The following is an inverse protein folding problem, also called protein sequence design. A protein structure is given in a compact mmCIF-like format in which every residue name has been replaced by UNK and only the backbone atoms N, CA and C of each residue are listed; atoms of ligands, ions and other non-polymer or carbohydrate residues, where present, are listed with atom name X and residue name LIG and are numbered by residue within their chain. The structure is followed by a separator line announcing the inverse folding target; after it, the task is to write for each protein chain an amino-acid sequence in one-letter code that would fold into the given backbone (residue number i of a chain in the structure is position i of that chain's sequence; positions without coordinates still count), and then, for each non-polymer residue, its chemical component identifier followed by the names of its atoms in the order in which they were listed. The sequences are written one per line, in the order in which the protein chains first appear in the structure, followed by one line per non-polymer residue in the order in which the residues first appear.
data_IF_571669994179
#
_entry.id   IF_571669994179
#
_cell.length_a   1.000
_cell.length_b   1.000
_cell.length_c   1.000
_cell.angle_alpha   90.00
_cell.angle_beta   90.00
_cell.angle_gamma   90.00
#
_symmetry.space_group_name_H-M   'P 1'
#
loop_
_entity.id
_entity.type
_entity.pdbx_description
1 polymer ?
#
# COMPACT_ATOMS: atom_id res chain seq x y z
N UNK A 1 4.04 -20.15 -1.35
CA UNK A 1 2.77 -19.01 -2.01
C UNK A 1 2.63 -18.14 -3.12
N UNK A 2 2.01 -18.13 -4.04
CA UNK A 2 2.11 -17.61 -5.02
C UNK A 2 0.65 -16.34 -5.26
N UNK A 3 1.53 -15.66 -5.62
CA UNK A 3 0.48 -14.16 -5.44
C UNK A 3 0.80 -13.56 -7.10
N UNK A 4 -0.77 -12.76 -7.08
CA UNK A 4 -1.19 -12.08 -8.12
C UNK A 4 -0.96 -10.48 -7.95
N UNK A 5 -0.43 -9.84 -7.64
CA UNK A 5 0.03 -8.42 -7.51
C UNK A 5 -0.63 -7.29 -8.55
N UNK A 6 -1.44 -6.86 -8.58
CA UNK A 6 -2.05 -6.30 -9.86
C UNK A 6 -3.28 -5.23 -8.71
N UNK A 7 -3.25 -3.94 -9.96
CA UNK A 7 -4.10 -3.25 -9.72
C UNK A 7 -5.55 -3.51 -8.95
N UNK A 8 -5.99 -2.58 -8.22
CA UNK A 8 -7.22 -3.03 -8.13
C UNK A 8 -8.66 -2.62 -8.95
N UNK A 9 -9.41 -3.91 -8.70
CA UNK A 9 -10.94 -3.25 -9.63
C UNK A 9 -11.68 -3.33 -9.02
N UNK A 10 -12.80 -3.04 -9.72
CA UNK A 10 -14.39 -3.00 -8.36
C UNK A 10 -14.59 -4.04 -8.38
N UNK A 11 -14.09 -5.24 -8.76
CA UNK A 11 -14.24 -6.99 -8.28
C UNK A 11 -13.73 -6.72 -7.16
N UNK A 12 -12.85 -6.49 -6.63
CA UNK A 12 -12.33 -6.24 -5.33
C UNK A 12 -12.89 -5.66 -4.44
N UNK A 13 -13.96 -5.07 -4.17
CA UNK A 13 -14.59 -4.11 -3.40
C UNK A 13 -14.62 -4.95 -1.90
N UNK A 14 -15.31 -6.19 -2.03
CA UNK A 14 -15.54 -6.63 -0.86
C UNK A 14 -14.27 -7.40 -0.04
N UNK A 15 -13.63 -7.83 -0.79
CA UNK A 15 -11.79 -8.29 -0.81
C UNK A 15 -11.17 -7.12 -0.23
N UNK A 16 -11.12 -5.90 -0.21
CA UNK A 16 -10.52 -4.57 0.18
C UNK A 16 -11.06 -4.10 1.69
N UNK A 17 -12.67 -4.12 1.70
CA UNK A 17 -13.33 -4.15 2.85
C UNK A 17 -12.28 -5.07 3.90
N UNK A 18 -12.37 -6.11 3.43
CA UNK A 18 -12.18 -7.36 4.79
C UNK A 18 -10.66 -6.76 5.41
N UNK A 19 -9.56 -6.42 4.22
CA UNK A 19 -8.31 -6.03 4.78
C UNK A 19 -8.20 -4.65 5.19
N UNK A 20 -8.63 -3.78 4.46
CA UNK A 20 -8.71 -2.37 5.33
C UNK A 20 -9.37 -2.57 6.79
N UNK A 21 -10.13 -3.73 7.20
CA UNK A 21 -10.68 -3.66 8.56
C UNK A 21 -9.44 -4.24 9.00
N UNK A 22 -8.26 -4.68 8.63
CA UNK A 22 -7.19 -5.04 9.39
C UNK A 22 -6.35 -3.77 10.28
N UNK A 23 -6.51 -2.49 9.39
CA UNK A 23 -6.08 -1.25 10.40
C UNK A 23 -6.67 -0.20 10.45
N UNK A 24 -8.01 -0.44 10.22
CA UNK A 24 -9.10 0.27 11.06
C UNK A 24 -10.42 -0.57 11.62
N UNK A 25 -11.44 0.23 12.60
CA UNK A 25 -12.42 -0.16 12.98
C UNK A 25 -13.47 -0.51 12.20
N UNK A 26 -13.73 -0.19 11.09
CA UNK A 26 -14.65 0.04 10.43
C UNK A 26 -14.14 0.06 8.85
N UNK A 27 -14.93 -0.61 7.77
CA UNK A 27 -14.87 -0.14 6.22
C UNK A 27 -15.24 0.93 5.96
N UNK A 28 -14.70 1.63 4.69
CA UNK A 28 -15.27 2.67 4.22
C UNK A 28 -16.40 2.51 3.59
N UNK A 29 -17.46 3.83 3.57
CA UNK A 29 -18.70 3.51 2.62
C UNK A 29 -18.16 3.32 1.16
N UNK A 30 -19.16 2.10 1.40
CA UNK A 30 -19.46 1.54 -0.41
C UNK A 30 -19.12 2.27 -1.35
N UNK A 31 -20.34 2.98 -1.24
CA UNK A 31 -20.74 4.01 -2.68
C UNK A 31 -19.31 5.15 -2.70
N UNK A 32 -18.33 5.37 -1.30
CA UNK A 32 -17.34 6.51 -1.47
C UNK A 32 -16.54 5.60 -1.91
N UNK A 33 -16.05 4.70 -1.81
CA UNK A 33 -14.79 3.43 -1.83
C UNK A 33 -14.63 3.47 -3.41
N UNK A 34 -15.91 3.19 -3.93
CA UNK A 34 -15.96 2.31 -4.89
C UNK A 34 -15.67 3.82 -6.12
N UNK A 35 -16.45 4.93 -6.30
CA UNK A 35 -15.64 6.39 -6.67
C UNK A 35 -14.63 6.28 -6.55
N UNK A 36 -13.51 6.54 -5.49
CA UNK A 36 -12.42 6.57 -5.15
C UNK A 36 -12.33 6.14 -6.19
N UNK A 37 -12.24 4.18 -5.88
CA UNK A 37 -11.54 3.00 -6.84
C UNK A 37 -11.17 3.89 -8.45
N UNK A 38 -12.44 4.41 -8.78
CA UNK A 38 -12.58 4.84 -10.11
C UNK A 38 -11.74 6.16 -10.53
N UNK A 39 -11.59 6.91 -9.39
CA UNK A 39 -10.46 7.98 -9.51
C UNK A 39 -9.16 7.57 -9.62
N UNK A 40 -8.57 6.41 -8.59
CA UNK A 40 -7.47 6.08 -8.40
C UNK A 40 -6.98 5.76 -9.62
N UNK A 41 -7.93 4.60 -9.75
CA UNK A 41 -7.61 3.99 -11.04
C UNK A 41 -7.03 4.47 -12.38
N UNK A 42 -8.01 5.87 -12.43
CA UNK A 42 -8.10 6.75 -13.54
C UNK A 42 -6.31 7.86 -13.40
N UNK A 43 -6.09 7.85 -12.26
CA UNK A 43 -4.52 8.81 -12.29
C UNK A 43 -3.02 8.22 -11.80
N UNK A 44 -2.57 8.26 -12.94
CA UNK A 44 -1.25 7.17 -13.15
C UNK A 44 -0.19 7.62 -12.22
N UNK A 45 -0.42 8.65 -11.20
CA UNK A 45 0.55 8.62 -10.14
C UNK A 45 0.15 7.53 -9.21
N UNK A 46 -1.13 6.91 -8.96
CA UNK A 46 -1.28 6.43 -7.83
C UNK A 46 -1.24 4.48 -8.49
N UNK A 47 -0.95 4.07 -7.82
CA UNK A 47 -1.20 2.45 -7.07
C UNK A 47 -1.97 1.98 -6.23
N UNK A 48 -3.41 1.99 -6.10
CA UNK A 48 -3.68 1.32 -5.28
C UNK A 48 -3.81 -0.70 -5.64
N UNK A 49 -2.67 -1.27 -5.05
CA UNK A 49 -2.35 -2.53 -5.31
C UNK A 49 -3.21 -3.61 -4.50
N UNK A 50 -3.47 -4.65 -5.24
CA UNK A 50 -4.29 -6.06 -4.52
C UNK A 50 -3.37 -6.84 -4.43
N UNK A 51 -2.99 -7.63 -3.12
CA UNK A 51 -2.11 -9.35 -3.10
C UNK A 51 -3.58 -10.04 -3.51
N UNK A 52 -3.57 -11.07 -4.53
CA UNK A 52 -4.61 -11.97 -4.63
C UNK A 52 -3.75 -13.41 -4.57
N UNK A 53 -4.55 -14.22 -3.59
CA UNK A 53 -3.78 -15.54 -3.33
C UNK A 53 -4.18 -16.17 -4.90
N UNK A 54 -3.75 -16.90 -5.40
CA UNK A 54 -3.62 -17.23 -7.16
C UNK A 54 -4.29 -18.22 -6.79
N UNK A 55 -4.20 -19.03 -5.89
CA UNK A 55 -4.97 -20.24 -5.15
C UNK A 55 -6.40 -20.43 -5.22
N UNK A 56 -7.11 -19.52 -4.63
CA UNK A 56 -8.43 -19.63 -4.01
C UNK A 56 -9.22 -17.93 -4.17
N UNK A 57 -8.47 -17.31 -5.46
CA UNK A 57 -8.89 -16.09 -5.90
C UNK A 57 -8.96 -14.95 -4.45
N UNK A 58 -8.56 -15.13 -3.66
CA UNK A 58 -9.20 -14.16 -2.54
C UNK A 58 -8.15 -13.18 -2.32
N UNK A 59 -8.46 -11.84 -1.91
CA UNK A 59 -7.75 -10.53 -1.91
C UNK A 59 -6.83 -10.92 -0.69
N UNK A 60 -5.81 -10.80 -0.32
CA UNK A 60 -4.75 -10.90 0.94
C UNK A 60 -4.17 -9.86 1.73
N UNK A 61 -3.72 -8.86 1.01
CA UNK A 61 -3.41 -7.68 1.19
C UNK A 61 -3.20 -6.62 0.01
N UNK A 62 -3.30 -5.64 0.74
CA UNK A 62 -3.38 -4.36 -0.23
C UNK A 62 -2.17 -2.88 0.29
N UNK A 63 -2.04 -2.30 -0.12
CA UNK A 63 -1.65 -0.84 -0.33
C UNK A 63 -1.75 0.40 -1.16
N UNK A 64 -1.34 1.15 -0.90
CA UNK A 64 -1.64 2.52 -1.41
C UNK A 64 0.03 3.15 -1.92
N UNK A 65 0.34 3.44 -3.12
CA UNK A 65 1.47 3.84 -3.57
C UNK A 65 0.74 5.46 -4.24
N UNK A 66 1.82 6.42 -3.81
CA UNK A 66 1.34 7.73 -4.31
C UNK A 66 2.96 8.44 -4.99
N UNK A 67 2.79 8.82 -5.98
CA UNK A 67 3.76 9.60 -6.56
C UNK A 67 3.44 10.69 -6.72
N UNK A 68 4.66 12.06 -5.94
CA UNK A 68 4.24 13.28 -6.01
C UNK A 68 5.28 13.83 -6.13
N UNK A 69 5.63 14.83 -7.05
CA UNK A 69 7.01 15.80 -7.44
C UNK A 69 7.57 16.88 -6.52
N UNK A 70 8.70 16.54 -6.43
CA UNK A 70 9.56 17.26 -5.38
C UNK A 70 10.61 18.08 -6.45
N UNK A 71 10.39 19.61 -5.98
CA UNK A 71 11.35 20.02 -6.42
C UNK A 71 12.99 20.21 -5.83
N UNK A 72 13.13 19.55 -4.88
CA UNK A 72 14.46 20.09 -4.15
C UNK A 72 15.72 18.93 -4.59
N UNK A 73 16.58 19.48 -4.45
CA UNK A 73 17.69 18.26 -4.42
C UNK A 73 17.41 18.02 -5.94
N UNK A 74 17.65 16.49 -6.21
CA UNK A 74 17.78 16.17 -8.06
C UNK A 74 16.49 16.39 -8.78
N UNK A 75 15.69 16.81 -7.59
CA UNK A 75 13.81 16.89 -8.26
C UNK A 75 13.43 15.69 -8.73
N UNK A 76 13.90 14.64 -8.05
CA UNK A 76 13.28 13.38 -8.78
C UNK A 76 12.08 12.66 -7.25
N UNK A 77 10.83 12.52 -7.92
CA UNK A 77 9.30 12.49 -7.75
C UNK A 77 9.60 11.35 -6.20
N UNK A 78 8.51 11.50 -4.67
CA UNK A 78 8.34 10.67 -3.98
C UNK A 78 7.70 9.87 -4.07
N UNK A 79 7.81 8.50 -3.49
CA UNK A 79 6.88 7.56 -3.58
C UNK A 79 6.08 7.86 -1.99
N UNK A 80 5.03 8.17 -1.51
CA UNK A 80 4.27 7.82 -0.82
C UNK A 80 3.37 6.16 -0.49
N UNK A 81 3.66 5.37 0.58
CA UNK A 81 2.84 4.50 0.79
C UNK A 81 2.71 4.58 1.65
N UNK A 82 0.78 4.38 1.80
CA UNK A 82 -0.58 4.49 2.65
C UNK A 82 -1.09 2.95 3.03
N UNK A 83 -2.03 2.99 3.86
CA UNK A 83 -3.23 1.77 4.30
C UNK A 83 -2.56 0.59 3.75
N UNK A 84 -1.17 0.13 4.85
CA UNK A 84 -0.60 -1.33 4.06
C UNK A 84 -1.38 -2.40 4.73
N UNK A 85 -1.73 -2.98 4.55
CA UNK A 85 -2.13 -4.32 5.61
C UNK A 85 -2.14 -5.58 4.36
N UNK A 86 -2.06 -6.97 5.31
CA UNK A 86 -2.05 -8.05 5.14
C UNK A 86 -3.10 -8.64 5.83
N UNK A 87 -3.99 -9.33 5.38
CA UNK A 87 -4.93 -10.58 6.29
C UNK A 87 -4.59 -10.86 7.00
N UNK A 88 -4.66 -11.46 7.94
CA UNK A 88 -4.65 -11.81 9.44
C UNK A 88 -4.02 -13.15 9.05
N UNK A 89 -4.85 -14.29 8.45
CA UNK A 89 -4.63 -15.49 8.12
C UNK A 89 -3.09 -15.57 7.19
N UNK A 90 -3.04 -14.42 6.20
CA UNK A 90 -1.96 -14.39 5.62
C UNK A 90 -0.49 -13.58 5.79
N UNK A 91 -0.52 -13.33 6.94
CA UNK A 91 0.87 -12.90 7.81
C UNK A 91 1.69 -13.82 8.26
N UNK A 92 2.96 -13.54 7.67
CA UNK A 92 4.25 -13.82 8.06
C UNK A 92 4.45 -15.16 6.81
N UNK A 93 3.74 -14.59 5.86
CA UNK A 93 3.73 -16.14 4.94
C UNK A 93 4.50 -14.79 3.54
N UNK A 94 4.94 -13.83 3.67
CA UNK A 94 5.61 -13.09 2.28
C UNK A 94 4.40 -11.84 1.85
N UNK A 95 3.63 -12.09 2.06
CA UNK A 95 2.58 -11.04 1.00
C UNK A 95 3.02 -9.43 1.73
N UNK A 96 3.42 -9.33 2.53
CA UNK A 96 3.97 -7.89 2.76
C UNK A 96 5.14 -7.38 1.78
N UNK A 97 5.81 -8.53 2.15
CA UNK A 97 7.49 -8.42 0.99
C UNK A 97 7.34 -8.31 -0.39
N UNK A 98 6.25 -8.96 -1.04
CA UNK A 98 5.95 -9.24 -2.18
C UNK A 98 5.23 -7.72 -2.54
N UNK A 99 4.53 -7.71 -1.55
CA UNK A 99 3.92 -5.92 -2.08
C UNK A 99 4.59 -4.98 -2.04
N UNK A 100 5.26 -4.98 -1.37
CA UNK A 100 6.27 -3.55 -1.07
C UNK A 100 7.53 -3.68 -2.77
N UNK A 101 8.12 -5.46 -3.34
CA UNK A 101 8.52 -5.42 -4.40
C UNK A 101 7.87 -4.95 -5.13
N UNK A 102 6.32 -4.96 -5.36
CA UNK A 102 5.67 -4.23 -6.76
C UNK A 102 5.68 -3.18 -6.43
N UNK A 103 5.18 -2.38 -5.46
CA UNK A 103 5.35 -0.90 -5.64
C UNK A 103 6.71 -0.33 -6.00
N UNK A 104 7.67 -0.80 -5.43
CA UNK A 104 8.82 -0.53 -5.16
C UNK A 104 9.25 -0.37 -6.91
N UNK A 105 9.09 -1.24 -7.38
CA UNK A 105 9.47 -2.01 -8.79
C UNK A 105 8.52 -0.65 -9.63
N UNK A 106 7.62 -0.19 -9.60
CA UNK A 106 6.32 0.32 -10.15
C UNK A 106 7.37 1.92 -9.95
N UNK A 107 7.73 2.30 -8.34
CA UNK A 107 8.18 3.59 -8.17
C UNK A 107 9.34 3.65 -9.28
N UNK A 108 10.24 3.18 -9.10
CA UNK A 108 11.49 2.84 -9.91
C UNK A 108 11.55 3.05 -10.99
N UNK A 109 10.58 2.05 -12.13
CA UNK A 109 10.68 2.14 -13.15
C UNK A 109 9.62 2.79 -14.16
N UNK A 110 8.76 3.05 -13.65
CA UNK A 110 7.58 4.37 -14.43
C UNK A 110 8.09 5.39 -13.52
N UNK A 111 8.69 5.46 -12.90
CA UNK A 111 8.59 7.23 -12.08
C UNK A 111 10.08 7.84 -11.76
N UNK A 112 10.92 6.70 -11.71
CA UNK A 112 12.18 7.13 -11.42
C UNK A 112 11.93 7.85 -10.16
N UNK A 113 11.51 7.31 -9.06
CA UNK A 113 11.68 7.83 -7.54
C UNK A 113 12.82 7.96 -7.06
N UNK A 114 13.14 9.06 -6.68
CA UNK A 114 14.28 9.34 -5.17
C UNK A 114 14.04 7.85 -4.17
N UNK A 115 13.21 8.37 -3.50
CA UNK A 115 12.61 7.37 -1.99
C UNK A 115 11.11 7.06 -1.99
N UNK A 116 11.12 6.14 -1.23
CA UNK A 116 9.92 6.17 -0.60
C UNK A 116 10.03 6.14 0.65
N UNK A 117 8.73 6.79 1.42
CA UNK A 117 8.32 7.46 2.63
C UNK A 117 7.01 6.55 3.10
N UNK A 118 6.93 6.16 4.57
CA UNK A 118 5.83 5.70 5.36
C UNK A 118 5.22 6.25 6.60
N UNK A 119 4.35 6.35 6.82
CA UNK A 119 4.27 6.41 8.28
C UNK A 119 3.42 5.41 9.41
N UNK A 120 3.84 5.06 10.16
CA UNK A 120 3.39 4.46 10.90
C UNK A 120 3.54 4.52 12.69
N UNK A 121 1.98 4.52 13.09
CA UNK A 121 1.92 4.38 14.38
C UNK A 121 3.00 4.24 15.49
N UNK A 122 3.31 4.63 16.35
CA UNK A 122 4.17 4.48 17.24
C UNK A 122 4.44 2.99 18.04
N UNK A 123 2.61 2.47 18.71
CA UNK A 123 2.82 1.43 19.31
C UNK A 123 2.81 0.41 18.12
N UNK A 124 2.78 0.43 16.90
CA UNK A 124 2.96 -1.17 15.91
C UNK A 124 4.59 -1.58 16.00
N UNK A 125 4.80 -1.70 17.20
CA UNK A 125 6.21 -2.84 16.99
C UNK A 125 6.89 -3.06 15.93
N UNK A 126 5.40 -4.77 15.63
CA UNK A 126 5.53 -6.08 15.28
C UNK A 126 5.47 -4.78 13.22
N UNK A 127 5.09 -3.98 13.07
CA UNK A 127 5.42 -2.94 11.64
C UNK A 127 6.43 -2.63 11.63
N UNK A 128 6.81 -2.13 12.88
CA UNK A 128 8.23 -1.52 12.51
C UNK A 128 9.46 -1.98 12.46
N UNK A 129 9.50 -3.52 13.02
CA UNK A 129 10.54 -4.61 12.62
C UNK A 129 10.67 -5.21 11.08
N UNK A 130 8.74 -5.52 10.68
CA UNK A 130 8.68 -5.37 9.25
C UNK A 130 9.42 -4.34 8.26
N UNK A 131 9.51 -3.23 8.58
CA UNK A 131 9.91 -2.27 7.84
C UNK A 131 11.50 -2.06 8.13
N UNK A 132 11.57 -2.00 8.70
CA UNK A 132 13.39 -2.50 9.20
C UNK A 132 14.08 -3.42 8.33
N UNK A 133 13.06 -4.36 8.45
CA UNK A 133 13.48 -5.84 7.31
C UNK A 133 13.71 -5.40 6.18
N UNK A 134 12.73 -4.81 5.68
CA UNK A 134 12.78 -3.96 4.68
C UNK A 134 14.32 -3.37 3.68
N UNK A 135 14.97 -2.83 4.93
CA UNK A 135 15.50 -2.03 4.92
C UNK A 135 15.37 -0.41 4.91
N UNK A 136 14.13 -0.25 5.58
CA UNK A 136 13.63 1.38 5.69
C UNK A 136 14.49 1.59 6.88
N UNK A 137 14.88 2.98 7.19
CA UNK A 137 15.05 3.85 8.24
C UNK A 137 14.17 4.33 9.04
N UNK A 138 14.12 4.45 10.18
CA UNK A 138 13.54 5.64 11.15
C UNK A 138 13.42 6.42 10.88
N UNK A 139 12.85 7.51 10.74
CA UNK A 139 12.41 9.07 10.35
C UNK A 139 11.53 9.79 11.45
N UNK A 140 11.60 10.70 11.94
CA UNK A 140 10.42 11.58 12.58
C UNK A 140 9.64 12.04 11.80
N UNK A 141 7.94 11.50 11.36
CA UNK A 141 7.21 12.00 11.22
C UNK A 141 6.03 12.47 12.28
N UNK A 142 5.08 14.20 11.80
CA UNK A 142 4.68 14.36 12.40
C UNK A 142 3.10 14.44 11.96
N UNK A 143 1.99 14.48 12.50
CA UNK A 143 0.77 14.06 12.15
C UNK A 143 -0.28 14.80 13.01
N UNK A 144 -1.24 15.84 11.92
CA UNK A 144 -1.94 16.91 13.12
C UNK A 144 -3.75 16.93 12.27
N UNK A 145 -4.63 16.45 12.82
CA UNK A 145 -6.00 15.95 12.21
C UNK A 145 -6.25 17.38 11.95
N UNK A 146 -7.30 17.77 10.70
CA UNK A 146 -7.78 18.96 10.62
C UNK A 146 -8.95 19.06 10.92
#
# INVERSE_FOLDING_TARGET
MELILRKAEEKDLDGLDQVMLVISDKAGDRATVKELLQKISGDPQKYLLVAEDKKTGAICGSLLGVVFEDICDSCRPILLVENVAVLESYQGRGVGRQMFQEIERWGKEQWNCHYEILVSGMNRTGAHKFYAALGFEEVKGFKKYL
#
